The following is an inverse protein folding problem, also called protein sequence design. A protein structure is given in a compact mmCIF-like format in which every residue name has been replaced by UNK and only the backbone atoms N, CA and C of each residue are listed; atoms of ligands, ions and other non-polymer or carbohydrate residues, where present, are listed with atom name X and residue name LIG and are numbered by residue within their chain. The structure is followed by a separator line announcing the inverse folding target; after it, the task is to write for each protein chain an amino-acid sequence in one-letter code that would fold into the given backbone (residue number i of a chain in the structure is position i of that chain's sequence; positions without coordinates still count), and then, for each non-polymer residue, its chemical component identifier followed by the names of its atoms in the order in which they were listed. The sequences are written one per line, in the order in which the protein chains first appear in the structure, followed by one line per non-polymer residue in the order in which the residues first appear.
data_IF_290220282566
#
_entry.id   IF_290220282566
#
_cell.length_a   1.000
_cell.length_b   1.000
_cell.length_c   1.000
_cell.angle_alpha   90.00
_cell.angle_beta   90.00
_cell.angle_gamma   90.00
#
_symmetry.space_group_name_H-M   'P 1'
#
loop_
_entity.id
_entity.type
_entity.pdbx_description
1 polymer ?
#
# COMPACT_ATOMS: atom_id res chain seq x y z
N UNK A 1 7.79 -0.74 21.34
CA UNK A 1 7.29 -1.87 20.76
C UNK A 1 5.79 -1.52 19.96
N UNK A 2 4.68 -0.63 20.23
CA UNK A 2 3.55 -0.10 19.37
C UNK A 2 4.47 0.76 18.30
N UNK A 3 4.98 1.55 18.25
CA UNK A 3 6.00 2.29 17.07
C UNK A 3 6.26 1.20 16.00
N UNK A 4 6.84 -0.11 16.00
CA UNK A 4 7.17 -0.93 15.18
C UNK A 4 6.21 -1.69 14.63
N UNK A 5 4.84 -2.04 15.28
CA UNK A 5 4.23 -2.78 14.76
C UNK A 5 3.21 -1.36 14.10
N UNK A 6 3.21 -0.07 14.05
CA UNK A 6 2.95 0.53 13.25
C UNK A 6 3.36 1.04 11.80
N UNK A 7 4.75 0.78 11.81
CA UNK A 7 5.57 0.88 10.62
C UNK A 7 5.49 -0.37 10.00
N UNK A 8 5.46 -1.37 10.47
CA UNK A 8 5.33 -2.45 9.67
C UNK A 8 4.01 -2.73 9.16
N UNK A 9 2.69 -2.54 9.76
CA UNK A 9 1.89 -2.27 8.76
C UNK A 9 1.21 -1.65 8.31
N UNK A 10 1.75 -0.30 8.23
CA UNK A 10 1.39 0.60 7.38
C UNK A 10 2.36 0.29 6.12
N UNK A 11 4.02 -0.70 6.61
CA UNK A 11 4.51 -0.64 5.18
C UNK A 11 3.99 -2.46 4.38
N UNK A 12 3.68 -2.71 4.82
CA UNK A 12 2.73 -4.00 4.45
C UNK A 12 1.90 -3.66 3.50
N UNK A 13 0.72 -2.49 4.47
CA UNK A 13 -0.35 -2.24 3.79
C UNK A 13 0.02 -1.36 1.98
N UNK A 14 1.04 -0.78 2.28
CA UNK A 14 1.84 0.08 1.27
C UNK A 14 2.28 -0.84 -0.22
N UNK A 15 2.84 -1.99 0.28
CA UNK A 15 3.41 -3.33 -0.52
C UNK A 15 2.71 -3.84 -0.99
N UNK A 16 0.92 -4.20 -0.10
CA UNK A 16 -0.07 -4.88 -0.71
C UNK A 16 -0.77 -4.02 -1.62
N UNK A 17 -0.81 -2.71 -1.59
CA UNK A 17 -1.74 -1.74 -2.37
C UNK A 17 -0.32 -1.76 -3.74
N UNK A 18 0.63 -1.56 -3.59
CA UNK A 18 1.62 -1.96 -4.61
C UNK A 18 1.24 -2.87 -5.28
N UNK A 19 1.66 -4.06 -5.05
CA UNK A 19 1.85 -5.04 -5.89
C UNK A 19 0.23 -5.88 -5.71
N UNK A 20 -0.80 -5.13 -5.37
CA UNK A 20 -2.33 -6.24 -5.48
C UNK A 20 -2.65 -5.96 -7.42
N UNK A 21 -2.48 -4.64 -7.82
CA UNK A 21 -3.43 -4.11 -8.37
C UNK A 21 -2.36 -5.11 -10.26
N UNK A 22 -1.24 -5.44 -10.17
CA UNK A 22 -0.10 -6.14 -10.92
C UNK A 22 -0.30 -7.75 -10.74
N UNK A 23 -1.42 -8.29 -9.84
CA UNK A 23 -1.59 -9.76 -9.36
C UNK A 23 -2.45 -10.38 -10.41
N UNK A 24 -2.34 -11.54 -10.70
CA UNK A 24 -3.68 -12.13 -11.60
C UNK A 24 -4.46 -12.36 -10.90
N UNK A 25 -4.74 -12.00 -9.27
CA UNK A 25 -5.91 -12.44 -8.77
C UNK A 25 -6.75 -10.56 -8.49
N UNK A 26 -6.30 -9.53 -9.33
CA UNK A 26 -6.45 -8.12 -9.20
C UNK A 26 -7.46 -8.56 -10.97
N UNK A 27 -6.78 -9.55 -12.04
CA UNK A 27 -7.59 -9.31 -13.01
C UNK A 27 -8.21 -10.72 -12.66
N UNK A 28 -8.19 -11.47 -12.20
CA UNK A 28 -9.36 -12.46 -12.04
C UNK A 28 -10.60 -12.48 -10.85
N UNK A 29 -11.05 -11.52 -10.49
CA UNK A 29 -11.92 -11.47 -9.41
C UNK A 29 -13.20 -11.63 -9.88
N UNK A 30 -13.94 -12.82 -9.69
CA UNK A 30 -15.03 -13.47 -9.87
C UNK A 30 -16.42 -12.65 -9.21
N UNK A 31 -16.10 -12.25 -8.53
CA UNK A 31 -16.80 -11.01 -7.54
C UNK A 31 -17.33 -9.84 -8.73
N UNK A 32 -16.50 -9.73 -9.66
CA UNK A 32 -16.65 -8.48 -10.35
C UNK A 32 -17.32 -8.64 -11.42
N UNK A 33 -17.40 -10.02 -11.89
CA UNK A 33 -18.47 -10.83 -12.84
C UNK A 33 -19.85 -10.43 -13.06
N UNK A 34 -20.50 -9.92 -11.86
CA UNK A 34 -21.36 -9.35 -12.10
C UNK A 34 -21.72 -7.90 -12.57
N UNK A 35 -20.65 -7.04 -12.70
CA UNK A 35 -20.46 -5.72 -12.46
C UNK A 35 -19.53 -5.82 -13.49
N UNK A 36 -19.66 -5.57 -14.98
CA UNK A 36 -18.77 -5.00 -15.89
C UNK A 36 -18.16 -3.79 -16.33
N UNK A 37 -18.96 -2.44 -15.96
CA UNK A 37 -18.83 -1.48 -15.52
C UNK A 37 -17.19 -1.31 -14.40
N UNK A 38 -17.75 -1.40 -13.42
CA UNK A 38 -16.56 -2.02 -11.97
C UNK A 38 -15.62 -2.62 -12.45
N UNK A 39 -15.51 -3.35 -13.22
CA UNK A 39 -14.30 -4.11 -13.72
C UNK A 39 -13.35 -3.47 -14.94
N UNK A 40 -14.08 -3.22 -15.75
CA UNK A 40 -13.16 -2.02 -16.63
C UNK A 40 -12.68 -0.81 -15.52
N UNK A 41 -13.39 -0.29 -14.92
CA UNK A 41 -12.61 0.97 -14.22
C UNK A 41 -11.24 0.30 -13.72
N UNK A 42 -11.52 -0.73 -12.59
CA UNK A 42 -10.89 -1.62 -11.75
C UNK A 42 -9.44 -2.03 -12.61
N UNK A 43 -9.86 -2.55 -13.93
CA UNK A 43 -8.61 -3.10 -14.93
C UNK A 43 -8.19 -2.13 -15.56
N UNK A 44 -8.82 -0.59 -15.16
CA UNK A 44 -8.27 0.55 -15.85
C UNK A 44 -6.73 0.72 -15.70
N UNK A 45 -5.75 1.15 -16.69
CA UNK A 45 -4.07 1.56 -16.03
C UNK A 45 -4.03 2.99 -15.09
N UNK A 46 -5.54 3.52 -15.36
CA UNK A 46 -5.37 4.37 -14.78
C UNK A 46 -6.08 4.65 -12.85
N UNK A 47 -6.42 3.09 -12.95
CA UNK A 47 -6.63 2.85 -10.82
C UNK A 47 -5.52 1.96 -10.68
N UNK A 48 -4.50 1.08 -11.55
CA UNK A 48 -3.29 0.65 -10.88
C UNK A 48 -2.47 1.64 -10.55
N UNK A 49 -2.75 2.54 -11.62
CA UNK A 49 -1.60 3.83 -11.06
C UNK A 49 -2.03 4.07 -9.88
N UNK A 50 -3.40 4.80 -9.52
CA UNK A 50 -3.71 5.31 -8.62
C UNK A 50 -3.41 4.62 -7.02
N UNK A 51 -3.91 3.30 -7.81
CA UNK A 51 -3.69 2.46 -6.07
C UNK A 51 -2.29 1.93 -5.83
N UNK A 52 -1.47 1.80 -6.94
CA UNK A 52 0.05 1.73 -6.81
C UNK A 52 0.65 2.88 -6.35
N UNK A 53 0.40 3.94 -6.36
CA UNK A 53 0.56 5.36 -6.51
C UNK A 53 -0.03 5.71 -4.82
N UNK A 54 -0.79 5.08 -4.24
CA UNK A 54 -1.26 5.23 -2.77
C UNK A 54 -0.66 3.93 -2.25
N UNK A 55 0.00 3.01 -2.53
CA UNK A 55 1.19 1.99 -2.12
C UNK A 55 2.17 2.99 -2.10
N UNK A 56 2.72 3.45 -2.92
CA UNK A 56 3.90 4.17 -2.81
C UNK A 56 4.29 4.84 -1.73
N UNK A 57 3.06 6.07 -1.13
CA UNK A 57 2.83 6.99 -0.56
C UNK A 57 3.04 6.25 0.91
N UNK A 58 2.39 4.94 1.37
CA UNK A 58 2.18 4.40 2.59
C UNK A 58 4.12 3.85 2.78
N UNK A 59 4.51 3.81 1.82
CA UNK A 59 5.74 3.47 2.25
C UNK A 59 6.83 4.16 2.69
N UNK A 60 6.22 5.57 1.60
CA UNK A 60 7.28 6.84 2.47
C UNK A 60 6.80 6.85 3.75
N UNK A 61 5.52 6.92 3.89
CA UNK A 61 5.37 7.63 5.07
C UNK A 61 5.67 6.70 6.44
N UNK A 62 5.81 5.18 6.14
CA UNK A 62 6.42 4.55 6.88
C UNK A 62 7.53 4.70 6.99
N UNK A 63 8.94 5.14 6.17
CA UNK A 63 10.05 5.32 5.95
C UNK A 63 10.15 6.68 7.08
N UNK A 64 9.49 7.52 6.66
CA UNK A 64 9.42 8.75 7.54
C UNK A 64 9.36 8.56 9.10
N UNK A 65 8.13 7.57 9.49
CA UNK A 65 7.84 7.49 10.89
C UNK A 65 9.18 6.65 11.06
N UNK A 66 9.52 5.80 10.71
CA UNK A 66 11.26 5.14 11.12
C UNK A 66 12.36 5.89 11.75
N UNK A 67 12.82 6.86 10.41
CA UNK A 67 13.47 7.37 10.66
C UNK A 67 12.87 8.64 11.88
N UNK A 68 11.68 9.43 11.97
CA UNK A 68 11.72 9.61 12.98
C UNK A 68 12.07 9.15 14.52
N UNK A 69 11.82 7.85 14.59
CA UNK A 69 11.55 7.04 15.85
C UNK A 69 13.45 6.99 15.90
N UNK A 70 14.07 6.63 15.01
CA UNK A 70 16.08 6.10 14.94
C UNK A 70 16.40 7.85 15.64
N UNK A 71 15.88 8.75 14.80
CA UNK A 71 16.34 9.80 15.48
C UNK A 71 16.52 10.40 16.88
N UNK A 72 15.20 10.45 17.26
CA UNK A 72 14.62 10.27 18.66
C UNK A 72 15.32 9.63 20.13
N UNK A 73 16.08 8.24 19.43
CA UNK A 73 16.34 7.32 20.46
C UNK A 73 17.83 7.86 20.52
N UNK A 74 18.66 8.78 19.62
CA UNK A 74 20.02 9.13 19.58
C UNK A 74 20.44 10.03 20.19
N UNK A 75 19.48 11.00 20.94
CA UNK A 75 19.56 12.76 22.01
C UNK A 75 19.85 12.00 23.07
N UNK A 76 19.65 10.84 23.57
CA UNK A 76 19.80 10.37 25.04
C UNK A 76 20.84 9.53 25.76
N UNK A 77 22.02 9.73 25.38
CA UNK A 77 22.98 9.11 25.04
C UNK A 77 24.00 9.73 25.82
#
# INVERSE_FOLDING_TARGET
MAVFLSVLSTFLVGLILAIAPWTSLWDANYLLNPYPVLRAVLLSAFTRGTVSGLGLVNIVLALHEARQHFVTDGDGA
#
